data_IF_747737687576
#
_entry.id   IF_747737687576
#
_cell.length_a   1.000
_cell.length_b   1.000
_cell.length_c   1.000
_cell.angle_alpha   90.00
_cell.angle_beta   90.00
_cell.angle_gamma   90.00
#
_symmetry.space_group_name_H-M   'P 1'
#
loop_
_entity.id
_entity.type
_entity.pdbx_description
1 polymer ?
#
# COMPACT_ATOMS: atom_id res chain seq x y z
N UNK A 1 -25.44 -9.79 7.81
CA UNK A 1 -24.81 -10.96 7.05
C UNK A 1 -23.87 -10.09 5.75
N UNK A 2 -24.28 -9.98 4.83
CA UNK A 2 -23.57 -9.31 3.54
C UNK A 2 -22.48 -8.60 4.01
N UNK A 3 -21.99 -7.53 4.77
CA UNK A 3 -20.92 -6.87 5.23
C UNK A 3 -20.00 -7.86 5.73
N UNK A 4 -20.45 -8.81 6.64
CA UNK A 4 -18.92 -9.86 6.61
C UNK A 4 -18.08 -10.62 5.68
N UNK A 5 -19.21 -11.09 4.67
CA UNK A 5 -19.08 -11.91 3.35
C UNK A 5 -18.09 -11.02 2.53
N UNK A 6 -18.52 -9.42 2.78
CA UNK A 6 -17.05 -8.72 2.08
C UNK A 6 -15.95 -8.78 3.05
N UNK A 7 -16.01 -8.41 3.96
CA UNK A 7 -14.81 -9.30 4.54
C UNK A 7 -14.03 -10.00 5.05
N UNK A 8 -14.80 -11.31 4.84
CA UNK A 8 -14.42 -12.62 4.25
C UNK A 8 -13.90 -12.71 2.89
N UNK A 9 -13.98 -12.17 1.70
CA UNK A 9 -13.27 -11.69 0.70
C UNK A 9 -12.04 -11.27 0.89
N UNK A 10 -12.05 -10.00 1.78
CA UNK A 10 -10.87 -9.16 1.60
C UNK A 10 -9.82 -10.12 2.57
N UNK A 11 -10.65 -10.62 3.83
CA UNK A 11 -9.05 -10.95 4.12
C UNK A 11 -8.63 -12.56 3.71
N UNK A 12 -9.75 -12.84 2.56
CA UNK A 12 -8.55 -14.05 1.89
C UNK A 12 -7.84 -14.03 1.11
N UNK A 13 -8.34 -12.30 0.22
CA UNK A 13 -7.36 -11.78 -0.70
C UNK A 13 -6.17 -11.11 0.44
N UNK A 14 -6.31 -10.72 1.31
CA UNK A 14 -5.24 -10.00 1.72
C UNK A 14 -3.95 -11.03 2.93
N UNK A 15 -4.83 -12.15 3.32
CA UNK A 15 -3.97 -13.45 3.92
C UNK A 15 -4.01 -14.76 3.59
N UNK A 16 -4.57 -15.06 2.60
CA UNK A 16 -4.07 -16.12 2.05
C UNK A 16 -3.29 -15.77 0.61
N UNK A 17 -4.24 -15.38 -0.61
CA UNK A 17 -3.72 -15.22 -2.22
C UNK A 17 -2.40 -14.08 -2.24
N UNK A 18 -2.48 -12.82 -1.10
CA UNK A 18 -1.36 -11.76 -1.58
C UNK A 18 -0.58 -11.84 0.30
N UNK A 19 -0.25 -12.69 0.63
CA UNK A 19 0.61 -12.64 2.01
C UNK A 19 1.55 -12.43 2.10
N UNK A 20 2.42 -13.33 0.81
CA UNK A 20 3.96 -13.57 0.47
C UNK A 20 4.24 -12.27 0.71
N UNK A 21 5.44 -11.94 1.51
CA UNK A 21 5.77 -10.86 1.38
C UNK A 21 6.84 -10.20 0.21
N UNK A 22 7.42 -11.76 0.00
CA UNK A 22 8.94 -11.74 -0.74
C UNK A 22 8.50 -12.27 -1.81
N UNK A 23 6.96 -11.93 -3.27
CA UNK A 23 6.15 -12.08 -4.05
C UNK A 23 4.67 -10.91 -3.77
N UNK A 24 5.10 -9.15 -3.51
CA UNK A 24 3.93 -8.73 -2.94
C UNK A 24 3.30 -7.94 -4.44
N UNK A 25 2.17 -8.65 -4.08
CA UNK A 25 1.39 -7.82 -5.01
C UNK A 25 0.26 -6.67 -4.48
N UNK A 26 -0.13 -5.89 -5.58
CA UNK A 26 -0.68 -4.46 -5.34
C UNK A 26 -1.82 -5.00 -5.75
N UNK A 27 -2.96 -5.14 -4.67
CA UNK A 27 -4.61 -5.21 -5.06
C UNK A 27 -5.62 -4.36 -4.65
N UNK A 28 -6.64 -4.38 -4.86
CA UNK A 28 -7.99 -4.09 -4.03
C UNK A 28 -8.55 -4.42 -2.76
N UNK A 29 -8.13 -4.08 -1.75
CA UNK A 29 -9.01 -4.63 -0.43
C UNK A 29 -9.91 -3.89 -0.76
N UNK A 30 -9.98 -2.62 -0.89
CA UNK A 30 -11.25 -1.85 -0.59
C UNK A 30 -12.13 -1.65 -2.21
N UNK A 31 -13.36 -1.84 -2.56
CA UNK A 31 -13.72 -1.49 -3.51
C UNK A 31 -15.55 -1.63 -3.70
N UNK A 32 -16.03 -1.32 -4.74
CA UNK A 32 -17.40 -1.66 -4.89
C UNK A 32 -18.80 -2.20 -4.20
N UNK A 33 -17.98 -3.73 -4.62
CA UNK A 33 -18.39 -4.52 -3.58
C UNK A 33 -17.73 -5.38 -2.58
N UNK A 34 -16.29 -4.51 -1.79
CA UNK A 34 -15.84 -5.10 -0.59
C UNK A 34 -15.81 -3.45 0.36
N UNK A 35 -16.53 -3.31 1.45
CA UNK A 35 -16.05 -1.81 2.13
C UNK A 35 -15.69 -2.01 3.65
N UNK A 36 -14.65 -1.21 3.52
CA UNK A 36 -13.69 -1.38 5.23
C UNK A 36 -14.29 0.63 5.72
N UNK A 37 -14.41 0.65 6.73
CA UNK A 37 -13.59 1.80 7.65
C UNK A 37 -13.95 2.94 7.29
N UNK A 38 -15.35 3.32 6.36
CA UNK A 38 -15.73 4.34 6.04
C UNK A 38 -14.54 4.87 5.06
N UNK A 39 -14.52 3.83 3.34
CA UNK A 39 -14.18 3.59 2.57
C UNK A 39 -14.76 5.35 1.54
N UNK A 40 -13.20 6.05 1.13
CA UNK A 40 -13.71 7.26 0.62
C UNK A 40 -14.10 6.02 -0.84
N UNK A 41 -15.39 6.50 -1.15
CA UNK A 41 -15.66 6.20 -2.92
C UNK A 41 -14.83 6.84 -4.07
N UNK A 42 -14.10 7.96 -3.70
CA UNK A 42 -13.63 8.71 -4.81
C UNK A 42 -11.83 7.51 -4.97
N UNK A 43 -11.51 7.11 -4.01
CA UNK A 43 -10.36 6.52 -3.96
C UNK A 43 -10.14 5.16 -4.88
N UNK A 44 -9.13 5.28 -5.41
CA UNK A 44 -8.61 3.84 -6.02
C UNK A 44 -7.76 3.24 -5.29
N UNK A 45 -7.93 2.38 -4.04
CA UNK A 45 -7.28 1.49 -2.92
C UNK A 45 -6.76 0.67 -3.74
N UNK A 46 -5.36 0.44 -3.00
CA UNK A 46 -4.49 -0.83 -3.41
C UNK A 46 -3.54 -0.64 -2.04
N UNK A 47 -3.40 -1.98 -2.11
CA UNK A 47 -2.22 -2.44 -0.65
C UNK A 47 -1.68 -3.79 -0.79
N UNK A 48 -0.55 -4.35 -0.77
CA UNK A 48 0.51 -5.42 -0.52
C UNK A 48 0.81 -5.68 0.57
N UNK A 49 1.32 -6.74 1.53
CA UNK A 49 1.88 -7.29 2.44
C UNK A 49 3.33 -6.78 2.04
N UNK A 50 4.25 -6.37 3.02
CA UNK A 50 5.68 -6.39 2.92
C UNK A 50 5.79 -6.64 4.51
N UNK A 51 7.44 -6.94 4.48
CA UNK A 51 8.12 -6.96 5.32
C UNK A 51 9.27 -5.74 5.74
N UNK A 52 9.40 -5.19 6.96
CA UNK A 52 10.53 -4.38 6.54
C UNK A 52 11.95 -5.09 6.94
N UNK A 53 12.09 -5.60 6.95
CA UNK A 53 13.45 -6.47 6.72
C UNK A 53 13.92 -6.42 5.58
N UNK A 54 12.41 -6.51 4.17
CA UNK A 54 13.06 -6.49 2.96
C UNK A 54 13.43 -5.15 2.31
N UNK A 55 13.76 -4.95 1.01
CA UNK A 55 13.66 -3.59 0.76
C UNK A 55 12.47 -3.86 -1.05
N UNK A 56 11.86 -2.80 -1.34
CA UNK A 56 10.93 -2.52 -2.66
C UNK A 56 11.67 -2.08 -3.30
N UNK A 57 10.63 -1.94 -4.58
CA UNK A 57 11.07 -0.94 -5.73
C UNK A 57 9.12 -1.21 -6.43
N UNK A 58 8.89 0.03 -6.64
CA UNK A 58 7.51 0.50 -6.49
C UNK A 58 7.56 1.05 -8.28
N UNK A 59 7.22 0.63 -9.71
CA UNK A 59 7.87 1.31 -10.90
C UNK A 59 5.97 1.32 -11.73
N UNK A 60 6.39 2.81 -11.94
CA UNK A 60 4.72 3.08 -12.55
C UNK A 60 4.94 3.90 -13.62
N UNK A 61 3.64 4.64 -14.24
CA UNK A 61 3.42 6.24 -14.50
C UNK A 61 2.83 6.85 -14.58
N UNK A 62 3.23 8.64 -13.73
CA UNK A 62 2.06 8.77 -13.12
C UNK A 62 0.88 8.90 -13.46
N UNK A 63 0.71 9.04 -14.86
CA UNK A 63 -0.93 9.18 -15.62
C UNK A 63 -1.53 10.92 -15.18
N UNK A 64 -2.82 10.53 -14.76
CA UNK A 64 -3.48 11.90 -14.74
C UNK A 64 -4.17 12.10 -13.89
N UNK A 65 -4.33 10.91 -12.68
CA UNK A 65 -4.76 11.03 -11.12
C UNK A 65 -4.49 12.31 -10.71
N UNK A 66 -4.74 13.47 -10.06
CA UNK A 66 -4.83 14.88 -9.45
C UNK A 66 -3.97 14.40 -7.99
N UNK A 67 -4.40 13.26 -7.35
CA UNK A 67 -3.36 13.14 -5.97
C UNK A 67 -3.30 11.51 -6.12
N UNK A 68 -2.11 11.12 -5.56
CA UNK A 68 -1.16 10.46 -5.35
C UNK A 68 -0.21 10.04 -4.57
N UNK A 69 -0.87 8.73 -3.21
CA UNK A 69 0.00 9.13 -2.22
C UNK A 69 -0.01 7.40 -2.03
N UNK A 70 1.47 7.07 -1.33
CA UNK A 70 2.26 5.68 -1.05
C UNK A 70 2.19 5.59 0.58
N UNK A 71 1.13 5.00 1.67
CA UNK A 71 2.06 4.77 2.81
C UNK A 71 2.09 3.61 3.57
N UNK A 72 3.29 3.75 4.43
CA UNK A 72 3.60 2.30 5.09
C UNK A 72 2.99 2.01 6.27
N UNK A 73 2.71 0.94 6.97
CA UNK A 73 2.01 0.70 8.13
C UNK A 73 2.37 -0.41 9.05
N UNK A 74 2.80 -0.14 10.09
CA UNK A 74 2.99 -1.54 10.78
C UNK A 74 1.65 -2.68 10.98
N UNK A 75 2.33 -3.81 11.08
CA UNK A 75 1.15 -4.72 11.30
C UNK A 75 0.43 -5.01 9.96
N UNK A 76 -0.76 -5.62 9.79
CA UNK A 76 -2.35 -5.49 8.77
C UNK A 76 -3.32 -5.80 9.77
N UNK A 77 -4.48 -5.84 8.87
CA UNK A 77 -5.56 -5.44 9.41
C UNK A 77 -6.44 -6.58 9.87
N UNK A 78 -5.46 -7.90 10.28
CA UNK A 78 -5.93 -8.86 10.85
C UNK A 78 -5.34 -8.81 12.37
N UNK A 79 -4.13 -7.76 12.38
CA UNK A 79 -3.59 -8.17 14.00
C UNK A 79 -4.47 -7.39 15.19
N UNK A 80 -4.80 -6.54 14.92
CA UNK A 80 -5.74 -5.43 16.11
C UNK A 80 -4.51 -4.65 16.30
N UNK A 81 -5.09 -3.52 16.99
CA UNK A 81 -4.42 -2.72 17.63
C UNK A 81 -4.23 -1.77 16.60
N UNK A 82 -4.72 -0.93 15.16
CA UNK A 82 -4.61 -0.44 14.32
C UNK A 82 -3.44 -0.51 13.22
N UNK A 83 -3.39 0.50 12.95
CA UNK A 83 -2.35 0.86 11.77
C UNK A 83 -1.20 1.71 11.49
N UNK A 84 -0.96 1.58 12.86
CA UNK A 84 0.43 2.89 12.46
C UNK A 84 1.27 3.68 11.56
N UNK A 85 1.25 4.45 11.50
CA UNK A 85 2.15 5.20 9.79
C UNK A 85 3.62 4.38 9.89
N UNK A 86 4.47 3.87 9.28
CA UNK A 86 5.53 4.25 9.71
C UNK A 86 6.22 5.01 8.23
N UNK A 87 5.87 5.45 7.26
CA UNK A 87 6.29 6.22 6.05
C UNK A 87 5.10 7.08 5.60
N UNK A 88 5.37 7.74 4.26
CA UNK A 88 4.24 8.29 3.67
C UNK A 88 5.50 9.40 2.80
N UNK A 89 4.74 9.07 1.33
CA UNK A 89 4.83 9.63 0.12
C UNK A 89 4.32 9.75 -0.40
N UNK A 90 3.84 11.57 -0.93
CA UNK A 90 2.97 12.07 -1.74
C UNK A 90 3.94 12.64 -3.11
N UNK A 91 2.52 12.41 -4.12
CA UNK A 91 3.55 13.02 -5.76
C UNK A 91 3.70 13.57 -5.82
N UNK A 92 3.01 15.07 -5.09
CA UNK A 92 4.08 16.54 -5.22
C UNK A 92 5.22 16.57 -4.71
N UNK A 93 5.75 15.45 -4.09
CA UNK A 93 7.12 15.24 -3.04
C UNK A 93 8.06 14.13 -4.43
N UNK A 94 7.65 13.60 -5.06
CA UNK A 94 8.26 12.69 -5.81
C UNK A 94 8.87 13.78 -7.30
N UNK A 95 9.92 12.35 -7.72
CA UNK A 95 10.56 13.22 -9.00
C UNK A 95 10.01 11.69 -9.90
N UNK A 96 9.31 12.77 -11.10
CA UNK A 96 9.16 12.00 -12.26
C UNK A 96 9.83 12.30 -13.33
N UNK A 97 10.22 11.13 -14.74
CA UNK A 97 10.86 11.07 -15.10
C UNK A 97 9.66 11.87 -16.40
N UNK A 98 10.68 12.83 -17.86
CA UNK A 98 9.95 13.34 -18.97
C UNK A 98 8.86 12.32 -19.19
N UNK A 99 8.95 11.21 -19.59
CA UNK A 99 7.97 10.25 -20.05
C UNK A 99 6.86 10.01 -18.93
N UNK A 100 6.87 10.60 -18.15
CA UNK A 100 5.82 10.18 -16.83
C UNK A 100 6.31 8.85 -16.22
N UNK A 101 7.36 8.27 -16.14
CA UNK A 101 7.31 7.24 -15.45
C UNK A 101 7.95 7.33 -14.07
N UNK A 102 8.20 6.98 -13.08
CA UNK A 102 8.73 6.62 -11.52
C UNK A 102 9.32 5.50 -11.21
N UNK A 103 10.13 5.47 -9.91
CA UNK A 103 10.26 4.52 -9.12
C UNK A 103 9.94 5.42 -7.69
N UNK A 104 9.50 4.09 -7.07
CA UNK A 104 9.61 4.75 -5.41
C UNK A 104 10.22 3.01 -4.95
N UNK A 105 11.36 3.48 -3.85
CA UNK A 105 12.24 2.24 -3.21
C UNK A 105 11.45 2.34 -1.69
N UNK A 106 11.47 1.23 -1.01
CA UNK A 106 10.68 1.33 -0.03
C UNK A 106 11.81 0.56 0.79
N UNK A 107 12.78 1.22 2.03
CA UNK A 107 13.34 0.52 2.80
C UNK A 107 13.59 1.03 4.18
N UNK A 108 13.95 0.85 5.43
CA UNK A 108 14.44 1.25 6.64
C UNK A 108 15.53 2.26 6.49
N UNK A 109 16.63 1.68 5.35
CA UNK A 109 17.63 2.73 5.33
C UNK A 109 16.82 3.93 4.42
N UNK A 110 17.73 4.91 4.71
CA UNK A 110 17.47 6.01 3.72
C UNK A 110 17.98 5.76 2.20
N UNK A 111 17.34 5.96 1.30
CA UNK A 111 17.61 5.68 -0.35
C UNK A 111 17.32 7.52 -1.06
N UNK A 112 18.18 7.26 -2.08
CA UNK A 112 18.34 8.49 -2.46
C UNK A 112 16.68 8.91 -3.85
N UNK A 113 16.29 9.64 -4.35
CA UNK A 113 14.94 9.91 -5.29
C UNK A 113 14.36 9.65 -3.92
N UNK A 114 13.06 8.77 -5.00
CA UNK A 114 11.60 8.76 -4.37
C UNK A 114 11.78 7.59 -3.46
N UNK A 115 12.24 7.74 -2.42
CA UNK A 115 12.12 7.31 -1.04
C UNK A 115 10.61 7.25 0.03
N UNK A 116 10.34 5.89 0.23
CA UNK A 116 9.28 5.76 0.96
C UNK A 116 9.70 4.99 2.18
N UNK A 117 9.91 5.68 3.38
CA UNK A 117 10.31 5.10 4.75
C UNK A 117 9.30 3.92 5.16
N UNK A 118 10.42 2.77 5.85
CA UNK A 118 9.94 1.66 6.49
C UNK A 118 10.66 1.93 7.83
N UNK A 119 9.90 0.75 8.34
CA UNK A 119 10.53 0.39 10.09
C UNK A 119 10.31 -1.14 9.89
N UNK A 120 11.35 -1.45 10.78
CA UNK A 120 11.40 -3.07 10.77
C UNK A 120 10.06 -3.47 11.09
N UNK A 121 8.89 -3.17 12.05
CA UNK A 121 7.68 -3.69 11.92
C UNK A 121 6.49 -3.34 11.08
N UNK A 122 7.06 -2.59 10.05
CA UNK A 122 6.40 -2.11 8.71
C UNK A 122 5.59 -3.71 8.04
N UNK A 123 4.37 -3.66 7.98
CA UNK A 123 3.85 -5.34 7.01
C UNK A 123 3.32 -4.50 6.41
N UNK A 124 2.74 -3.53 5.72
CA UNK A 124 1.60 -2.81 5.39
C UNK A 124 1.91 -1.85 3.86
N UNK A 125 1.56 -2.18 2.52
CA UNK A 125 1.54 -1.02 1.77
C UNK A 125 0.40 -0.10 1.66
N UNK A 126 -0.07 1.07 1.69
CA UNK A 126 -1.23 1.61 0.73
C UNK A 126 -0.89 2.23 0.18
N UNK A 127 -1.90 2.47 -1.38
CA UNK A 127 -2.12 3.40 -2.40
C UNK A 127 -3.01 3.47 -2.16
N UNK A 128 -2.87 5.17 -2.56
CA UNK A 128 -4.10 5.99 -2.56
C UNK A 128 -4.47 7.09 -3.49
#
# INVERSE_FOLDING_TARGET
>A
YRYLSRLTRAGLEAFVEYADPQRPVLHRVVHETVKMGSDNPDNYYETAQIDGKLEYRIRGRRNTIPYLSFGTQIGHYGQGGGLPPTGFLEASQMHFEDDGSFEVLLSTREQPGNWLPMRPETGTLIVR
#
